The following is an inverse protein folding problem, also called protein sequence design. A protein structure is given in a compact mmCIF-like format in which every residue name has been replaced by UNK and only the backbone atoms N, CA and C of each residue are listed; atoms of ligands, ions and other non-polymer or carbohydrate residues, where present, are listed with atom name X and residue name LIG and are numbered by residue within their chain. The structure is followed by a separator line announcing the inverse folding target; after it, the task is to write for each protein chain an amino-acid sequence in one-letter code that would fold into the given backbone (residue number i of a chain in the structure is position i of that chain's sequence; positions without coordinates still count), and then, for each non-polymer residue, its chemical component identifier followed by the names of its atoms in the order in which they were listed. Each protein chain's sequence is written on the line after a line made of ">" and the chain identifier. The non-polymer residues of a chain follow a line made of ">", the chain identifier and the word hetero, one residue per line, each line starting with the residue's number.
data_IF_464857743723
#
_entry.id   IF_464857743723
#
_cell.length_a   1.000
_cell.length_b   1.000
_cell.length_c   1.000
_cell.angle_alpha   90.00
_cell.angle_beta   90.00
_cell.angle_gamma   90.00
#
_symmetry.space_group_name_H-M   'P 1'
#
loop_
_entity.id
_entity.type
_entity.pdbx_description
1 polymer ?
#
# COMPACT_ATOMS: atom_id res chain seq x y z
N UNK A 1 11.10 -15.71 -18.03
CA UNK A 1 9.72 -15.35 -17.61
C UNK A 1 9.47 -13.39 -18.07
N UNK A 2 10.64 -12.97 -18.10
CA UNK A 2 10.91 -11.29 -18.49
C UNK A 2 11.24 -10.65 -17.55
N UNK A 3 11.62 -11.03 -16.17
CA UNK A 3 12.76 -10.23 -15.75
C UNK A 3 14.40 -10.29 -15.21
N UNK A 4 14.61 -11.03 -16.86
CA UNK A 4 16.13 -11.44 -16.49
C UNK A 4 17.06 -10.03 -17.07
N UNK A 5 17.82 -10.20 -16.46
CA UNK A 5 18.70 -9.01 -17.06
C UNK A 5 19.07 -7.65 -16.70
N UNK A 6 18.07 -7.46 -15.41
CA UNK A 6 17.75 -6.56 -14.59
C UNK A 6 18.40 -6.00 -13.28
N UNK A 7 19.33 -5.61 -13.27
CA UNK A 7 20.32 -5.15 -11.78
C UNK A 7 20.17 -3.60 -11.17
N UNK A 8 19.40 -4.12 -9.67
CA UNK A 8 19.10 -2.58 -8.95
C UNK A 8 18.74 -2.78 -7.57
N UNK A 9 18.55 -1.86 -7.04
CA UNK A 9 18.94 -2.15 -5.09
C UNK A 9 16.98 -2.43 -5.42
N UNK A 10 16.48 -3.17 -5.52
CA UNK A 10 14.89 -3.28 -5.30
C UNK A 10 15.01 -3.80 -3.72
N UNK A 11 14.11 -3.42 -2.84
CA UNK A 11 12.97 -2.98 -1.47
C UNK A 11 11.97 -3.06 -1.64
N UNK A 12 11.41 -2.91 -2.73
CA UNK A 12 9.69 -3.87 -2.39
C UNK A 12 9.27 -4.23 -3.63
N UNK A 13 8.05 -4.73 -3.73
CA UNK A 13 7.50 -5.14 -5.05
C UNK A 13 6.10 -5.81 -4.62
N UNK A 14 5.27 -4.47 -5.35
CA UNK A 14 4.16 -5.00 -5.36
C UNK A 14 3.27 -5.76 -6.73
N UNK A 15 2.18 -6.40 -6.14
CA UNK A 15 1.56 -6.76 -7.57
C UNK A 15 -0.11 -6.66 -7.98
N UNK A 16 -0.51 -6.73 -8.58
CA UNK A 16 -1.79 -6.72 -8.93
C UNK A 16 -2.97 -6.53 -10.31
N UNK A 17 -3.50 -6.66 -10.97
CA UNK A 17 -4.43 -6.45 -11.63
C UNK A 17 -4.17 -5.38 -12.19
N UNK A 18 -3.43 -4.44 -12.62
CA UNK A 18 -3.41 -3.03 -12.81
C UNK A 18 -4.18 -2.71 -13.92
N UNK A 19 -4.25 -3.68 -14.85
CA UNK A 19 -4.83 -3.30 -17.12
C UNK A 19 -6.10 -3.48 -16.75
N UNK A 20 -6.89 -4.15 -15.42
CA UNK A 20 -7.84 -4.65 -15.72
C UNK A 20 -7.80 -6.45 -16.32
N UNK A 21 -7.45 -7.10 -16.82
CA UNK A 21 -7.11 -7.89 -17.71
C UNK A 21 -7.37 -9.33 -17.22
N UNK A 22 -7.52 -9.42 -15.69
CA UNK A 22 -7.15 -10.01 -15.21
C UNK A 22 -6.20 -11.33 -14.69
N UNK A 23 -4.97 -10.91 -14.68
CA UNK A 23 -3.94 -11.58 -15.02
C UNK A 23 -2.70 -10.28 -13.83
N UNK A 24 -2.37 -11.13 -13.28
CA UNK A 24 -1.17 -10.31 -12.05
C UNK A 24 -0.44 -9.47 -12.99
N UNK A 25 -0.16 -7.93 -12.72
CA UNK A 25 0.89 -7.10 -12.89
C UNK A 25 1.62 -7.18 -11.96
N UNK A 26 3.05 -6.43 -12.21
CA UNK A 26 4.08 -6.13 -11.25
C UNK A 26 4.27 -4.98 -11.16
N UNK A 27 4.71 -4.37 -10.09
CA UNK A 27 5.37 -2.89 -9.41
C UNK A 27 6.93 -3.33 -9.17
N UNK A 28 7.80 -3.10 -9.48
CA UNK A 28 9.12 -3.12 -8.26
C UNK A 28 9.29 -1.71 -7.93
N UNK A 29 9.30 -1.78 -6.85
CA UNK A 29 10.75 -0.12 -6.12
C UNK A 29 12.25 -0.39 -5.78
N UNK A 30 13.03 0.44 -6.67
CA UNK A 30 14.32 0.08 -6.30
C UNK A 30 14.76 2.15 -5.39
N UNK A 31 15.29 1.20 -4.54
CA UNK A 31 16.58 2.63 -3.78
C UNK A 31 16.75 3.47 -4.23
N UNK A 32 17.67 2.70 -5.34
CA UNK A 32 18.88 3.69 -6.67
C UNK A 32 18.28 3.12 -8.04
N UNK A 33 17.95 3.91 -8.69
CA UNK A 33 17.67 4.05 -9.83
C UNK A 33 16.09 3.79 -10.30
N UNK A 34 16.04 3.45 -11.08
CA UNK A 34 14.53 3.46 -12.31
C UNK A 34 13.55 2.36 -11.14
N UNK A 35 12.52 2.31 -10.80
CA UNK A 35 11.36 1.67 -10.57
C UNK A 35 10.73 1.17 -12.12
N UNK A 36 10.12 0.19 -11.82
CA UNK A 36 10.36 -0.99 -12.55
C UNK A 36 8.09 -1.29 -12.82
N UNK A 37 8.05 -1.37 -14.05
CA UNK A 37 6.73 -1.89 -14.09
C UNK A 37 6.25 -3.10 -15.34
N UNK A 38 5.63 -4.11 -14.83
CA UNK A 38 5.56 -5.13 -15.96
C UNK A 38 4.27 -5.58 -15.76
N UNK A 39 3.85 -5.53 -17.10
CA UNK A 39 2.19 -6.41 -17.32
C UNK A 39 2.76 -7.99 -17.52
N UNK A 40 1.88 -8.82 -17.29
CA UNK A 40 1.37 -10.15 -17.23
C UNK A 40 0.78 -9.91 -19.07
N UNK A 41 1.52 -11.08 -19.61
CA UNK A 41 0.85 -11.21 -21.49
C UNK A 41 -0.21 -11.77 -21.53
N UNK A 42 -1.14 -12.22 -20.54
CA UNK A 42 -2.28 -12.69 -20.00
C UNK A 42 -2.89 -13.52 -21.64
N UNK A 43 -1.46 -14.06 -21.76
CA UNK A 43 -2.03 -15.58 -22.86
C UNK A 43 -2.13 -16.89 -21.97
N UNK A 44 -1.81 -17.21 -20.70
CA UNK A 44 -1.12 -18.19 -20.28
C UNK A 44 -0.42 -18.59 -19.27
N UNK A 45 0.86 -17.87 -20.19
CA UNK A 45 2.73 -18.17 -20.12
C UNK A 45 2.65 -17.26 -18.55
N UNK A 46 3.81 -17.65 -18.44
CA UNK A 46 3.90 -17.15 -16.91
C UNK A 46 5.12 -16.15 -17.36
N UNK A 47 4.80 -14.81 -18.35
CA UNK A 47 5.77 -14.35 -18.89
C UNK A 47 5.16 -13.00 -18.96
N UNK A 48 6.71 -12.22 -19.02
CA UNK A 48 5.98 -10.70 -18.42
C UNK A 48 6.58 -9.97 -19.96
N UNK A 49 5.87 -8.42 -19.66
CA UNK A 49 6.22 -7.72 -20.79
C UNK A 49 6.76 -6.35 -19.91
N UNK A 50 8.17 -5.70 -19.82
CA UNK A 50 8.46 -4.74 -19.22
C UNK A 50 7.67 -3.45 -20.31
N UNK A 51 6.70 -2.12 -19.22
CA UNK A 51 6.21 -1.42 -19.65
C UNK A 51 6.61 0.07 -19.27
N UNK A 52 7.62 0.25 -18.40
CA UNK A 52 7.98 0.91 -17.66
C UNK A 52 7.98 2.47 -18.42
N UNK A 53 8.54 2.33 -19.22
CA UNK A 53 8.99 3.86 -20.09
C UNK A 53 7.42 4.50 -20.54
N UNK A 54 6.74 3.22 -21.07
CA UNK A 54 5.53 3.60 -21.74
C UNK A 54 4.68 4.21 -20.66
N UNK A 55 4.31 2.89 -19.46
CA UNK A 55 3.56 3.46 -18.14
C UNK A 55 3.74 4.53 -17.17
N UNK A 56 4.97 4.37 -17.03
CA UNK A 56 5.10 5.72 -15.93
C UNK A 56 6.47 6.89 -15.93
N UNK A 57 6.97 6.37 -17.39
CA UNK A 57 7.99 7.24 -17.55
C UNK A 57 9.59 6.87 -17.28
N UNK A 58 10.05 7.67 -16.70
CA UNK A 58 11.55 7.22 -16.04
C UNK A 58 11.36 8.20 -14.86
N UNK A 59 11.72 7.30 -13.90
CA UNK A 59 11.59 7.57 -12.33
C UNK A 59 13.38 7.35 -11.64
N UNK A 60 13.72 8.23 -11.01
CA UNK A 60 15.43 8.32 -9.78
C UNK A 60 15.09 8.58 -8.77
N UNK A 61 13.74 8.29 -8.17
CA UNK A 61 13.75 8.20 -6.57
C UNK A 61 13.91 6.90 -6.04
N UNK A 62 14.16 6.94 -4.65
CA UNK A 62 14.44 5.72 -4.00
C UNK A 62 13.25 5.31 -3.44
N UNK A 63 12.69 4.65 -3.78
CA UNK A 63 11.32 3.78 -3.61
C UNK A 63 11.63 2.88 -3.10
N UNK A 64 10.60 2.87 -1.40
CA UNK A 64 11.25 1.50 -0.23
C UNK A 64 9.76 0.98 -0.19
N UNK A 65 8.91 1.52 -0.54
CA UNK A 65 7.46 0.67 -0.53
C UNK A 65 6.73 0.65 -1.79
N UNK A 66 5.84 -0.42 -2.20
CA UNK A 66 4.80 -0.03 -2.96
C UNK A 66 3.58 -1.25 -2.59
N UNK A 67 2.30 0.12 -2.32
CA UNK A 67 0.99 -0.50 -1.70
C UNK A 67 -0.13 0.10 -3.09
N UNK A 68 -1.00 -1.08 -3.13
CA UNK A 68 -1.95 -0.54 -4.11
C UNK A 68 -3.56 -0.73 -3.50
N UNK A 69 -4.10 0.49 -4.21
CA UNK A 69 -5.64 0.70 -3.88
C UNK A 69 -6.30 1.41 -5.14
N UNK A 70 -7.83 1.34 -4.69
CA UNK A 70 -8.54 2.67 -5.68
C UNK A 70 -9.00 3.64 -4.85
N UNK A 71 -8.06 4.59 -4.71
CA UNK A 71 -8.36 5.28 -3.72
C UNK A 71 -9.36 6.40 -4.30
N UNK A 72 -9.98 7.08 -5.26
CA UNK A 72 -10.24 7.23 -5.64
C UNK A 72 -11.85 7.07 -6.67
N UNK A 73 -12.28 5.47 -6.26
CA UNK A 73 -13.39 5.02 -6.53
C UNK A 73 -13.48 5.16 -7.48
N UNK A 74 -12.31 5.18 -8.97
CA UNK A 74 -12.80 4.95 -10.36
C UNK A 74 -12.83 3.71 -10.92
N UNK A 75 -11.99 2.79 -10.05
CA UNK A 75 -12.16 0.90 -10.21
C UNK A 75 -11.33 0.55 -11.16
N UNK A 76 -10.13 1.55 -11.38
CA UNK A 76 -8.60 1.35 -11.23
C UNK A 76 -8.03 1.21 -10.04
N UNK A 77 -6.56 0.16 -9.91
CA UNK A 77 -5.61 0.21 -8.81
C UNK A 77 -4.18 1.22 -9.08
N UNK A 78 -4.85 2.02 -8.40
CA UNK A 78 -3.45 2.77 -8.01
C UNK A 78 -2.14 2.42 -7.31
N UNK A 79 -0.65 3.36 -7.36
CA UNK A 79 0.24 2.51 -6.59
C UNK A 79 0.57 3.45 -5.91
N UNK A 80 0.96 3.50 -4.16
CA UNK A 80 1.89 4.48 -3.67
C UNK A 80 2.85 3.79 -2.96
N UNK A 81 4.51 4.46 -3.32
CA UNK A 81 5.51 4.42 -3.39
C UNK A 81 6.09 5.48 -2.21
N UNK A 82 6.45 5.12 -1.44
CA UNK A 82 7.33 5.91 -0.06
C UNK A 82 8.97 6.06 -1.36
N UNK A 83 9.04 7.80 -0.75
CA UNK A 83 10.91 7.76 -0.97
C UNK A 83 11.13 8.64 0.37
N UNK A 84 12.30 9.19 0.06
CA UNK A 84 12.82 10.30 1.02
C UNK A 84 12.33 11.67 0.69
N UNK A 85 11.45 12.01 1.87
CA UNK A 85 10.99 13.84 1.91
C UNK A 85 12.60 14.60 3.23
N UNK A 86 13.56 14.63 2.85
CA UNK A 86 14.41 15.04 4.35
C UNK A 86 14.53 16.56 3.86
N UNK A 87 15.23 17.15 4.02
CA UNK A 87 15.64 18.34 4.21
C UNK A 87 16.73 18.18 2.96
N UNK A 88 18.07 17.03 3.37
CA UNK A 88 18.62 17.05 2.49
C UNK A 88 18.23 16.32 1.00
N UNK A 89 17.26 15.52 1.46
CA UNK A 89 16.73 14.75 0.11
C UNK A 89 15.52 14.73 -0.06
N UNK A 90 14.76 15.34 -0.85
CA UNK A 90 13.61 15.68 -1.20
C UNK A 90 13.15 15.33 -2.38
N UNK A 91 12.61 14.19 -2.21
CA UNK A 91 12.16 13.15 -3.60
C UNK A 91 10.65 13.54 -3.84
N UNK A 92 10.37 13.41 -2.63
CA UNK A 92 8.45 13.57 -2.92
C UNK A 92 8.18 11.68 -2.87
N UNK A 93 6.80 11.47 -2.13
CA UNK A 93 6.64 9.95 -2.50
C UNK A 93 5.59 9.96 -3.88
N UNK A 94 5.32 9.02 -4.35
CA UNK A 94 4.76 8.75 -5.62
C UNK A 94 2.91 7.93 -5.53
N UNK A 95 1.86 9.07 -5.83
CA UNK A 95 0.96 8.49 -6.05
C UNK A 95 0.48 8.45 -7.43
N UNK A 96 0.93 7.46 -8.01
CA UNK A 96 0.68 6.76 -9.45
C UNK A 96 -0.92 6.66 -9.63
N UNK A 97 -1.36 7.66 -10.24
CA UNK A 97 -3.07 7.22 -10.14
C UNK A 97 -3.00 7.07 -11.87
N UNK A 98 -4.31 5.29 -11.81
CA UNK A 98 -4.03 5.03 -13.13
C UNK A 98 -5.15 5.41 -14.34
N UNK A 99 -4.42 6.11 -15.16
CA UNK A 99 -5.46 6.24 -16.15
C UNK A 99 -6.23 5.09 -16.75
N UNK A 100 -6.02 3.68 -16.60
CA UNK A 100 -7.08 3.38 -17.10
C UNK A 100 -6.98 2.78 -18.53
N UNK A 101 -5.86 3.18 -18.99
CA UNK A 101 -5.26 2.66 -20.27
C UNK A 101 -3.62 2.69 -20.44
N UNK A 102 -3.27 1.51 -19.55
CA UNK A 102 -2.37 1.17 -19.34
C UNK A 102 -1.23 2.66 -19.02
N UNK A 103 -1.28 3.48 -18.44
CA UNK A 103 -0.37 4.40 -18.72
C UNK A 103 -0.89 5.35 -16.86
N UNK A 104 0.36 5.82 -16.46
CA UNK A 104 0.01 6.28 -14.72
C UNK A 104 0.84 7.62 -14.95
N UNK A 105 -0.24 8.49 -14.01
CA UNK A 105 0.45 9.89 -13.51
C UNK A 105 0.44 10.04 -12.09
N UNK A 106 1.74 10.41 -11.92
CA UNK A 106 2.41 10.95 -10.37
C UNK A 106 0.98 12.10 -10.07
N UNK A 107 0.04 11.96 -8.84
CA UNK A 107 -0.53 12.96 -8.55
C UNK A 107 -0.19 13.23 -7.02
N UNK A 108 1.04 12.53 -6.67
CA UNK A 108 1.26 12.81 -4.72
C UNK A 108 1.18 14.37 -4.30
N UNK A 109 1.53 15.10 -5.25
CA UNK A 109 1.66 16.86 -4.74
C UNK A 109 0.00 17.09 -5.03
N UNK A 110 -0.86 16.66 -5.75
CA UNK A 110 -1.89 17.31 -6.09
C UNK A 110 -2.79 16.74 -4.90
N UNK A 111 -2.74 15.96 -4.46
CA UNK A 111 -3.15 14.87 -3.90
C UNK A 111 -3.26 15.04 -2.61
N UNK A 112 -1.53 16.01 -1.95
CA UNK A 112 -1.33 16.48 -0.94
C UNK A 112 -0.52 14.90 0.31
N UNK A 113 -0.16 14.41 -0.84
CA UNK A 113 0.71 12.64 0.27
C UNK A 113 2.01 12.71 -0.37
N UNK A 114 2.99 13.45 -0.87
CA UNK A 114 3.95 13.82 -1.41
C UNK A 114 5.10 13.81 -0.17
N UNK A 115 5.04 13.98 0.93
CA UNK A 115 5.94 14.19 2.29
C UNK A 115 5.12 13.64 3.61
N UNK A 116 6.06 12.56 3.50
CA UNK A 116 6.45 11.97 4.93
C UNK A 116 7.44 11.68 5.68
N UNK A 117 8.73 12.45 4.99
CA UNK A 117 9.94 12.17 5.44
C UNK A 117 10.69 10.83 5.23
N UNK A 118 11.20 10.16 5.69
CA UNK A 118 11.97 9.36 5.40
C UNK A 118 10.73 8.16 5.38
N UNK A 119 10.22 7.93 4.20
CA UNK A 119 8.97 7.02 4.58
C UNK A 119 9.43 5.41 4.28
N UNK A 120 9.21 4.62 5.23
CA UNK A 120 9.57 3.18 4.65
C UNK A 120 8.14 2.19 4.28
N UNK A 121 7.22 1.85 5.32
CA UNK A 121 6.32 0.93 4.69
C UNK A 121 4.80 2.55 4.63
N UNK A 122 4.17 1.82 3.82
CA UNK A 122 2.67 2.85 3.47
C UNK A 122 1.58 1.89 3.25
N UNK A 123 0.26 2.16 3.73
CA UNK A 123 -1.03 0.91 3.48
C UNK A 123 -1.88 1.49 3.09
N UNK A 124 -2.65 1.82 1.79
CA UNK A 124 -3.75 1.75 1.70
C UNK A 124 -4.78 1.01 2.48
N UNK A 125 -5.73 1.72 3.17
CA UNK A 125 -7.02 0.95 4.47
C UNK A 125 -8.18 2.01 4.72
N UNK A 126 -9.31 1.99 4.49
CA UNK A 126 -10.61 2.36 5.23
C UNK A 126 -10.91 2.49 6.17
N UNK A 127 -9.72 3.32 7.44
CA UNK A 127 -10.04 3.35 8.96
C UNK A 127 -10.98 3.26 9.56
N UNK A 128 -12.26 4.72 9.27
CA UNK A 128 -13.06 5.25 9.64
C UNK A 128 -14.13 4.33 8.92
N UNK A 129 -14.29 3.27 7.78
CA UNK A 129 -15.52 3.08 7.30
C UNK A 129 -16.12 3.84 6.32
N UNK A 130 -15.67 5.02 5.77
CA UNK A 130 -17.03 6.07 4.85
C UNK A 130 -16.74 5.38 3.74
N UNK A 131 -16.20 4.27 3.01
CA UNK A 131 -16.05 3.89 1.60
C UNK A 131 -14.73 4.22 1.26
N UNK A 132 -13.83 5.25 1.44
CA UNK A 132 -13.08 6.19 0.83
C UNK A 132 -11.34 4.88 1.55
N UNK A 133 -10.76 5.06 0.34
CA UNK A 133 -9.42 4.25 1.67
C UNK A 133 -8.21 5.41 1.43
N UNK A 134 -8.02 5.50 3.24
CA UNK A 134 -6.81 6.28 3.51
C UNK A 134 -5.53 5.72 3.31
N UNK A 135 -4.85 6.26 3.96
CA UNK A 135 -3.36 6.28 3.74
C UNK A 135 -2.51 6.24 5.36
N UNK A 136 -1.41 5.32 5.26
CA UNK A 136 -0.95 5.22 6.76
C UNK A 136 0.46 5.18 5.72
N UNK A 137 1.08 5.62 6.83
CA UNK A 137 2.64 5.86 6.39
C UNK A 137 3.40 5.68 7.40
N UNK A 138 4.62 5.36 7.57
CA UNK A 138 5.75 5.11 8.88
C UNK A 138 6.96 5.56 8.07
N UNK A 139 7.81 6.22 9.21
CA UNK A 139 8.80 7.22 8.66
C UNK A 139 10.21 7.04 10.01
N UNK A 140 11.40 7.16 9.43
CA UNK A 140 12.81 7.53 10.40
C UNK A 140 13.49 6.71 9.84
N UNK A 141 14.49 6.94 10.14
CA UNK A 141 16.01 6.03 9.76
C UNK A 141 16.54 5.74 11.00
N UNK A 142 17.21 6.31 11.66
CA UNK A 142 17.34 6.26 13.06
C UNK A 142 17.58 7.18 13.95
N UNK A 143 16.91 6.54 15.09
CA UNK A 143 16.65 7.35 16.06
C UNK A 143 17.75 7.10 17.36
N UNK A 144 18.82 7.70 17.79
CA UNK A 144 19.79 7.94 18.48
C UNK A 144 19.97 8.82 19.37
N UNK A 145 20.67 9.07 20.67
CA UNK A 145 20.94 10.07 21.68
C UNK A 145 21.54 10.94 21.37
N UNK A 146 22.06 10.97 20.48
CA UNK A 146 23.70 12.10 19.85
C UNK A 146 23.04 12.97 18.65
N UNK A 147 24.34 13.64 18.23
CA UNK A 147 23.70 14.72 17.45
C UNK A 147 23.87 14.09 16.12
N UNK A 148 22.87 14.64 15.18
CA UNK A 148 22.39 14.11 13.91
C UNK A 148 23.93 13.75 12.84
N UNK A 149 23.88 12.87 12.00
CA UNK A 149 24.77 12.26 11.47
C UNK A 149 24.99 13.04 10.26
N UNK A 150 23.91 13.62 9.65
CA UNK A 150 24.10 14.36 8.17
C UNK A 150 24.72 15.85 8.60
N UNK A 151 25.23 16.21 9.38
CA UNK A 151 26.04 17.50 8.81
C UNK A 151 27.62 16.64 8.84
N UNK A 152 27.69 15.42 9.62
CA UNK A 152 28.73 14.79 9.26
C UNK A 152 29.25 14.29 7.70
N UNK A 153 27.90 13.67 7.53
CA UNK A 153 27.97 13.09 6.04
C UNK A 153 28.17 14.66 5.08
N UNK A 154 27.33 15.63 4.93
CA UNK A 154 28.05 16.66 4.66
C UNK A 154 29.24 17.33 4.48
N UNK A 155 29.73 16.99 5.87
CA UNK A 155 31.83 17.46 5.32
C UNK A 155 31.99 16.48 4.76
N UNK A 156 31.75 15.49 5.08
CA UNK A 156 32.47 14.12 3.84
C UNK A 156 32.33 14.57 2.70
N UNK A 157 30.98 14.71 2.01
CA UNK A 157 31.03 15.45 0.43
C UNK A 157 31.50 16.67 -0.03
N UNK A 158 32.08 17.65 0.84
CA UNK A 158 32.83 18.28 0.69
C UNK A 158 34.53 18.69 0.97
N UNK A 159 35.02 17.47 1.08
CA UNK A 159 36.18 16.97 1.87
C UNK A 159 36.68 16.60 0.18
N UNK A 160 38.05 17.42 0.12
CA UNK A 160 38.40 16.49 -1.29
C UNK A 160 38.92 15.20 -1.10
N UNK A 161 39.30 14.53 -2.48
CA UNK A 161 39.36 13.23 -2.46
C UNK A 161 38.89 12.13 -1.94
N UNK A 162 37.88 12.54 -1.20
CA UNK A 162 37.12 11.01 -0.27
C UNK A 162 36.84 10.35 -1.55
N UNK A 163 37.44 8.84 -1.55
CA UNK A 163 36.56 7.69 -2.57
C UNK A 163 35.26 7.43 -1.63
N UNK A 164 34.02 8.01 -2.45
CA UNK A 164 32.78 7.28 -1.79
C UNK A 164 32.24 5.77 -2.37
N UNK A 165 33.09 4.78 -3.04
CA UNK A 165 32.80 4.04 -3.65
C UNK A 165 33.50 2.77 -2.46
N UNK A 166 34.68 3.50 -1.50
CA UNK A 166 35.24 2.64 -0.25
C UNK A 166 34.00 2.54 0.83
N UNK A 167 33.73 2.25 1.55
CA UNK A 167 32.49 1.86 2.81
C UNK A 167 33.72 2.62 4.36
N UNK A 168 34.90 2.50 4.03
CA UNK A 168 35.60 3.00 5.01
C UNK A 168 35.98 4.34 5.20
N UNK A 169 35.59 5.02 4.08
CA UNK A 169 35.62 6.58 3.97
C UNK A 169 34.79 7.01 4.19
N UNK A 170 33.25 6.54 5.26
CA UNK A 170 32.04 6.96 5.64
C UNK A 170 32.57 6.62 7.19
N UNK A 171 32.41 8.02 8.02
CA UNK A 171 32.94 8.16 9.16
C UNK A 171 31.18 7.09 10.06
N UNK A 172 32.06 6.72 10.58
CA UNK A 172 31.38 6.06 12.11
C UNK A 172 30.02 6.71 12.23
N UNK A 173 28.82 6.13 11.94
CA UNK A 173 27.76 6.54 12.58
C UNK A 173 27.85 6.78 14.10
N UNK A 174 28.39 5.58 14.79
CA UNK A 174 28.47 5.61 16.43
C UNK A 174 26.95 5.33 16.79
N UNK A 175 26.62 6.57 17.94
CA UNK A 175 25.48 6.45 18.77
C UNK A 175 24.75 7.92 18.14
N UNK A 176 25.03 8.31 16.82
CA UNK A 176 24.22 9.69 16.06
C UNK A 176 22.84 9.19 15.22
N UNK A 177 22.12 10.01 15.82
CA UNK A 177 20.85 9.96 14.95
C UNK A 177 20.86 10.55 13.28
N UNK A 178 20.08 9.66 12.69
CA UNK A 178 20.33 9.69 11.23
C UNK A 178 18.73 9.79 10.86
N UNK A 179 17.81 11.13 10.66
CA UNK A 179 16.69 11.30 10.10
C UNK A 179 15.69 10.37 10.73
N UNK A 180 15.91 10.32 12.19
CA UNK A 180 15.18 9.73 13.29
C UNK A 180 13.91 10.79 13.62
N UNK A 181 13.35 10.28 14.56
CA UNK A 181 12.49 10.97 15.32
C UNK A 181 11.31 11.51 14.35
N UNK A 182 10.62 11.15 13.49
CA UNK A 182 10.08 11.06 12.12
C UNK A 182 8.47 11.00 12.80
N UNK A 183 7.73 11.66 12.55
CA UNK A 183 6.44 11.37 12.88
C UNK A 183 5.31 10.23 11.81
N UNK A 184 5.03 9.09 12.35
CA UNK A 184 4.36 8.48 11.54
C UNK A 184 3.28 9.89 10.50
N UNK A 185 2.57 9.04 9.79
CA UNK A 185 1.47 9.99 8.82
C UNK A 185 -0.29 8.93 9.06
N UNK A 186 -0.79 9.88 8.95
CA UNK A 186 -2.02 9.48 8.70
C UNK A 186 -2.65 10.46 8.07
N UNK A 187 -3.09 9.86 6.43
CA UNK A 187 -3.90 10.78 5.61
C UNK A 187 -4.90 10.30 5.06
N UNK A 188 -5.85 11.00 5.59
CA UNK A 188 -7.52 10.89 5.49
C UNK A 188 -7.92 11.06 4.04
N UNK A 189 -8.51 10.63 3.64
CA UNK A 189 -9.51 10.44 2.00
C UNK A 189 -10.81 11.56 2.19
N UNK A 190 -10.14 12.63 1.84
CA UNK A 190 -11.38 14.04 1.70
C UNK A 190 -12.33 13.51 0.71
N UNK A 191 -12.78 12.23 0.24
CA UNK A 191 -13.60 12.02 -0.89
C UNK A 191 -13.39 12.94 -2.20
N UNK A 192 -13.06 13.47 -2.52
CA UNK A 192 -12.61 15.09 -3.27
C UNK A 192 -11.12 15.13 -4.29
N UNK A 193 -10.46 13.87 -4.23
CA UNK A 193 -9.18 13.25 -4.81
C UNK A 193 -8.18 13.44 -4.09
N UNK A 194 -8.50 14.34 -3.18
CA UNK A 194 -7.17 14.83 -1.76
C UNK A 194 -7.38 14.17 -0.19
N UNK A 195 -6.33 14.31 -0.18
CA UNK A 195 -6.22 14.03 1.35
C UNK A 195 -5.48 14.63 2.46
N UNK A 196 -6.16 14.74 3.68
CA UNK A 196 -6.07 15.57 5.11
C UNK A 196 -4.72 14.64 5.87
N UNK A 197 -4.03 15.12 6.12
CA UNK A 197 -2.58 14.68 7.41
C UNK A 197 -3.06 14.89 8.38
N UNK A 198 -3.72 13.85 8.89
CA UNK A 198 -4.79 13.72 10.35
C UNK A 198 -3.80 12.60 11.51
N UNK A 199 -2.57 12.52 11.54
CA UNK A 199 -2.00 11.12 12.53
C UNK A 199 -2.25 11.81 13.98
N UNK A 200 -1.80 13.04 13.65
CA UNK A 200 -1.84 13.81 15.82
C UNK A 200 -3.18 13.72 16.03
N UNK A 201 -3.89 13.86 15.39
CA UNK A 201 -5.32 13.96 15.85
C UNK A 201 -5.61 12.82 16.18
N UNK A 202 -5.57 11.88 15.22
CA UNK A 202 -5.43 10.05 15.45
C UNK A 202 -5.38 9.22 16.55
N UNK A 203 -3.86 9.89 17.05
CA UNK A 203 -3.10 9.74 17.61
C UNK A 203 -1.83 8.86 17.63
N UNK A 204 -1.45 8.61 16.31
CA UNK A 204 -0.53 7.53 15.32
C UNK A 204 0.83 8.43 15.09
N UNK A 205 0.69 9.42 15.46
CA UNK A 205 2.20 10.58 15.10
C UNK A 205 3.26 10.13 15.92
N UNK A 206 3.55 8.25 16.37
CA UNK A 206 4.75 8.50 17.09
C UNK A 206 5.95 8.74 16.62
N UNK A 207 7.26 9.23 16.94
CA UNK A 207 8.18 9.47 16.70
C UNK A 207 9.21 8.29 16.36
N UNK A 208 8.42 7.05 16.33
CA UNK A 208 9.33 5.83 16.29
C UNK A 208 10.17 5.49 14.93
N UNK A 209 11.10 4.71 14.76
CA UNK A 209 11.78 4.54 13.61
C UNK A 209 10.62 3.04 12.75
N UNK A 210 10.31 3.60 12.42
CA UNK A 210 8.76 2.62 11.98
C UNK A 210 9.23 1.91 10.49
N UNK A 211 9.08 0.34 10.57
CA UNK A 211 9.10 -0.44 9.37
C UNK A 211 8.23 -0.75 8.40
N UNK A 212 7.81 -1.89 8.94
CA UNK A 212 6.51 -2.88 8.71
C UNK A 212 5.50 -2.66 9.52
N UNK A 213 4.10 -2.60 8.52
CA UNK A 213 2.78 -2.40 8.63
C UNK A 213 2.19 -3.69 8.76
N UNK A 214 1.43 -3.77 9.29
CA UNK A 214 0.11 -5.43 8.96
C UNK A 214 -1.17 -4.26 9.89
N UNK A 215 -2.13 -4.37 8.83
CA UNK A 215 -3.30 -4.00 8.84
C UNK A 215 -4.45 -5.22 9.07
N UNK A 216 -5.27 -4.86 10.08
CA UNK A 216 -6.14 -6.11 10.34
C UNK A 216 -7.43 -5.34 10.92
N UNK A 217 -8.84 -6.56 10.91
CA UNK A 217 -9.68 -6.40 11.85
C UNK A 217 -9.45 -7.89 13.04
N UNK A 218 -8.56 -6.90 14.24
CA UNK A 218 -7.94 -8.48 15.20
C UNK A 218 -8.57 -8.78 16.12
N UNK A 219 -9.85 -8.18 16.53
CA UNK A 219 -11.24 -8.15 17.51
C UNK A 219 -11.98 -8.42 17.10
N UNK A 220 -12.38 -8.43 15.44
CA UNK A 220 -13.40 -8.56 14.90
C UNK A 220 -14.68 -8.29 14.96
N UNK A 221 -14.27 -6.65 15.70
CA UNK A 221 -15.44 -5.54 16.04
C UNK A 221 -16.14 -4.86 14.17
N UNK A 222 -14.75 -4.62 13.40
CA UNK A 222 -15.22 -4.40 11.81
C UNK A 222 -14.77 -2.78 12.23
N UNK A 223 -13.57 -2.88 12.79
CA UNK A 223 -12.63 -1.63 12.94
C UNK A 223 -11.58 -2.39 12.06
N UNK A 224 -10.33 -1.44 11.43
CA UNK A 224 -9.33 -1.49 11.09
C UNK A 224 -7.86 -1.25 11.96
N UNK A 225 -7.50 -2.31 12.42
CA UNK A 225 -5.89 -1.68 13.71
C UNK A 225 -5.04 -2.32 13.07
N UNK A 226 -4.22 -1.09 13.06
CA UNK A 226 -2.66 -1.04 12.87
C UNK A 226 -1.89 -1.99 13.61
N UNK A 227 -0.79 -2.80 13.25
CA UNK A 227 0.56 -3.31 14.00
C UNK A 227 1.50 -2.70 13.25
N UNK A 228 2.21 -1.96 13.82
CA UNK A 228 3.65 -1.56 13.24
C UNK A 228 4.89 -2.29 14.15
N UNK A 229 5.46 -2.40 13.24
CA UNK A 229 7.13 -2.51 13.68
C UNK A 229 8.08 -1.57 13.40
N UNK A 230 9.51 -1.76 14.23
CA UNK A 230 9.99 -0.20 13.99
C UNK A 230 11.85 -1.19 14.23
N UNK A 231 12.33 0.52 14.15
CA UNK A 231 14.10 -0.15 14.26
C UNK A 231 14.36 -0.31 15.35
N UNK A 232 15.03 -1.76 16.04
CA UNK A 232 15.65 -1.34 17.32
C UNK A 232 14.67 -1.05 18.48
N UNK A 233 13.48 -0.61 18.28
CA UNK A 233 12.17 -0.12 19.14
C UNK A 233 11.22 -1.19 18.60
N UNK A 234 10.35 -0.84 20.72
CA UNK A 234 9.25 -1.58 20.45
C UNK A 234 8.01 -1.24 19.28
N UNK A 235 7.49 -2.76 19.11
CA UNK A 235 6.20 -2.77 17.94
C UNK A 235 5.56 -1.99 18.89
N UNK A 236 4.14 -1.59 18.15
CA UNK A 236 3.00 -0.53 18.49
C UNK A 236 1.73 -1.44 17.56
N UNK A 237 0.79 -1.31 18.46
CA UNK A 237 -0.62 -1.51 18.16
C UNK A 237 -1.40 -0.45 18.22
N UNK A 238 -1.99 -0.12 17.33
CA UNK A 238 -3.39 0.83 17.52
C UNK A 238 -4.68 0.05 17.18
N UNK A 239 -5.40 0.12 17.85
CA UNK A 239 -6.94 -0.13 17.86
C UNK A 239 -7.55 0.70 17.18
N UNK A 240 -8.34 0.56 16.00
CA UNK A 240 -9.27 1.35 15.58
C UNK A 240 -10.28 1.47 16.14
N UNK A 241 -10.92 2.83 16.26
CA UNK A 241 -11.54 3.65 16.98
C UNK A 241 -12.62 4.65 16.60
N UNK A 242 -13.08 4.90 15.85
CA UNK A 242 -13.15 6.14 14.37
C UNK A 242 -14.32 6.40 15.87
N UNK A 243 -14.68 7.62 15.59
CA UNK A 243 -15.84 8.68 16.44
C UNK A 243 -17.35 8.17 15.90
N UNK A 244 -17.47 8.22 14.70
CA UNK A 244 -18.35 8.13 13.91
C UNK A 244 -18.15 6.89 12.53
N UNK A 245 -18.14 5.44 13.07
CA UNK A 245 -17.68 5.03 12.00
C UNK A 245 -19.17 4.55 10.68
N UNK A 246 -18.80 4.09 9.78
CA UNK A 246 -19.48 3.81 8.69
C UNK A 246 -19.53 2.27 8.95
N UNK A 247 -20.63 1.78 8.05
CA UNK A 247 -20.87 0.31 7.74
C UNK A 247 -20.31 -0.26 7.35
N UNK A 248 -19.61 -1.39 7.31
CA UNK A 248 -18.68 -1.96 6.63
C UNK A 248 -19.07 -4.04 5.99
N UNK A 249 -18.11 -4.47 5.54
CA UNK A 249 -18.52 -5.38 5.01
C UNK A 249 -17.17 -5.99 4.83
N UNK A 250 -16.54 -7.30 5.45
CA UNK A 250 -15.89 -8.12 5.38
C UNK A 250 -16.15 -9.36 4.68
N UNK A 251 -14.93 -9.91 3.76
CA UNK A 251 -15.07 -11.15 2.91
C UNK A 251 -14.04 -11.87 3.08
N UNK A 252 -13.78 -12.96 3.52
CA UNK A 252 -12.67 -13.77 3.35
C UNK A 252 -12.77 -14.82 2.30
N UNK A 253 -12.34 -14.60 1.18
CA UNK A 253 -12.07 -15.80 0.02
C UNK A 253 -11.25 -17.16 0.20
N UNK A 254 -11.84 -18.08 -0.13
CA UNK A 254 -10.98 -19.50 -0.69
C UNK A 254 -11.36 -20.09 -1.98
N UNK A 255 -10.48 -20.08 -2.32
CA UNK A 255 -10.34 -20.37 -3.41
C UNK A 255 -9.91 -21.84 -3.64
N UNK A 256 -11.17 -22.79 -4.65
CA UNK A 256 -11.45 -24.09 -5.29
C UNK A 256 -10.71 -24.66 -6.15
N UNK A 257 -10.78 -24.12 -7.07
CA UNK A 257 -10.06 -24.37 -8.68
C UNK A 257 -8.76 -23.01 -8.42
N UNK A 258 -9.42 -21.58 -7.86
CA UNK A 258 -7.84 -20.97 -7.28
C UNK A 258 -6.53 -21.67 -6.67
N UNK A 259 -6.22 -20.59 -6.15
CA UNK A 259 -5.13 -20.73 -4.68
C UNK A 259 -6.19 -20.58 -3.87
N UNK A 260 -5.67 -21.46 -2.65
CA UNK A 260 -6.24 -21.73 -1.46
C UNK A 260 -6.76 -20.68 -0.61
N UNK A 261 -6.16 -19.59 -0.51
CA UNK A 261 -5.93 -18.40 -0.41
C UNK A 261 -6.78 -17.33 -0.90
N UNK A 262 -7.02 -17.36 -2.18
CA UNK A 262 -7.43 -16.69 -3.42
C UNK A 262 -6.14 -15.40 -3.37
N UNK A 263 -5.37 -15.17 -3.27
CA UNK A 263 -4.74 -14.22 -3.96
C UNK A 263 -4.55 -14.16 -5.40
N UNK A 264 -5.18 -12.46 -5.60
CA UNK A 264 -5.65 -11.73 -7.04
C UNK A 264 -6.57 -12.54 -7.15
N UNK A 265 -7.96 -12.55 -6.27
CA UNK A 265 -8.77 -13.01 -6.66
C UNK A 265 -9.32 -10.99 -6.61
N UNK A 266 -9.84 -10.33 -7.50
CA UNK A 266 -10.80 -9.28 -7.32
C UNK A 266 -12.56 -9.23 -7.17
N UNK A 267 -13.14 -8.62 -6.05
CA UNK A 267 -14.03 -7.88 -5.70
C UNK A 267 -14.95 -6.97 -6.38
N UNK A 268 -16.09 -6.89 -6.66
CA UNK A 268 -16.67 -5.64 -6.77
C UNK A 268 -17.70 -5.74 -5.88
N UNK A 269 -17.64 -5.10 -5.19
CA UNK A 269 -19.17 -4.72 -4.45
C UNK A 269 -19.78 -3.22 -4.34
N UNK A 270 -21.14 -3.58 -4.64
CA UNK A 270 -22.13 -2.45 -4.81
C UNK A 270 -22.92 -2.04 -3.65
N UNK A 271 -23.21 -0.97 -2.61
CA UNK A 271 -23.97 -0.96 -1.72
C UNK A 271 -24.22 0.74 -1.71
N UNK A 272 -25.35 1.05 -1.34
CA UNK A 272 -25.99 2.49 -1.39
C UNK A 272 -25.42 3.44 -2.53
N UNK A 273 -25.71 2.49 -3.82
CA UNK A 273 -25.26 2.77 -5.43
C UNK A 273 -24.32 2.92 -5.84
N UNK A 274 -23.71 2.86 -4.36
CA UNK A 274 -21.85 3.35 -4.58
C UNK A 274 -20.99 2.08 -4.98
N UNK A 275 -19.89 1.46 -6.17
CA UNK A 275 -18.45 0.88 -6.38
C UNK A 275 -17.57 0.65 -5.18
N UNK A 276 -17.09 -0.15 -5.13
CA UNK A 276 -15.93 -0.51 -4.34
C UNK A 276 -15.36 -1.68 -4.77
N UNK A 277 -13.80 -1.42 -5.40
CA UNK A 277 -13.05 -2.42 -5.89
C UNK A 277 -11.68 -2.79 -4.72
N UNK A 278 -11.83 -4.10 -4.50
CA UNK A 278 -11.02 -4.67 -3.49
C UNK A 278 -9.70 -6.53 -3.85
N UNK A 279 -8.86 -5.97 -3.92
CA UNK A 279 -7.73 -7.58 -4.71
C UNK A 279 -7.65 -8.10 -3.63
N UNK A 280 -7.56 -9.69 -3.23
CA UNK A 280 -6.63 -10.30 -2.22
C UNK A 280 -5.73 -10.15 -2.91
N UNK A 281 -4.41 -9.41 -1.67
CA UNK A 281 -3.15 -9.16 -1.77
C UNK A 281 -2.22 -10.37 -0.85
N UNK A 282 -1.21 -10.52 -1.30
CA UNK A 282 -0.11 -11.24 -0.92
C UNK A 282 1.34 -10.23 -0.76
N UNK A 283 2.12 -10.01 0.46
CA UNK A 283 3.41 -9.83 0.34
C UNK A 283 3.34 -7.94 -0.82
N UNK A 284 2.40 -7.24 -0.31
CA UNK A 284 2.60 -5.77 -0.39
C UNK A 284 3.00 -4.81 0.73
N UNK A 285 3.59 -4.35 0.11
CA UNK A 285 4.35 -2.98 1.00
C UNK A 285 5.92 -3.21 2.37
N UNK A 286 7.04 -2.82 2.24
CA UNK A 286 8.00 -2.97 3.05
C UNK A 286 7.74 -3.45 4.27
N UNK A 287 8.39 -4.89 4.45
CA UNK A 287 8.65 -5.66 5.06
C UNK A 287 7.27 -5.66 6.63
N UNK A 288 6.17 -6.12 5.63
CA UNK A 288 4.78 -5.82 6.70
C UNK A 288 3.54 -6.79 5.67
N UNK A 289 3.04 -7.42 5.93
CA UNK A 289 1.84 -8.51 5.32
C UNK A 289 0.63 -7.94 6.76
N UNK A 290 -0.49 -7.53 5.65
CA UNK A 290 -1.94 -7.03 5.89
C UNK A 290 -2.73 -9.00 6.20
N UNK A 291 -3.94 -8.75 6.32
CA UNK A 291 -5.07 -9.29 6.39
C UNK A 291 -5.34 -9.74 4.81
N UNK A 292 -5.39 -11.49 4.64
CA UNK A 292 -6.06 -11.61 3.56
C UNK A 292 -7.59 -11.09 3.13
N UNK A 293 -8.08 -11.16 4.13
CA UNK A 293 -9.53 -10.35 4.30
C UNK A 293 -9.59 -9.01 3.89
N UNK A 294 -10.77 -8.75 2.90
CA UNK A 294 -10.93 -7.82 1.97
C UNK A 294 -12.23 -7.30 2.83
N UNK A 295 -11.79 -5.64 3.21
CA UNK A 295 -12.64 -4.75 4.35
C UNK A 295 -12.77 -3.77 3.42
N UNK A 296 -14.36 -3.75 3.38
CA UNK A 296 -15.17 -2.76 2.41
C UNK A 296 -15.48 -1.91 3.91
N UNK A 297 -15.76 -0.44 3.86
CA UNK A 297 -16.49 0.75 4.29
C UNK A 297 -17.42 0.70 3.58
N UNK A 298 -18.84 1.30 3.86
CA UNK A 298 -20.08 1.63 2.66
C UNK A 298 -20.50 2.25 3.27
N UNK A 299 -19.71 3.46 4.30
CA UNK A 299 -20.64 4.66 4.99
C UNK A 299 -21.69 4.39 5.80
N UNK A 300 -23.12 4.69 5.09
CA UNK A 300 -24.71 5.25 5.59
C UNK A 300 -24.89 4.18 4.81
N UNK A 301 -24.37 3.00 3.59
CA UNK A 301 -25.25 1.59 3.11
C UNK A 301 -25.42 1.14 4.13
N UNK A 302 -26.99 0.93 4.09
CA UNK A 302 -27.53 -0.16 4.96
C UNK A 302 -27.52 -1.91 5.02
N UNK A 303 -27.36 -1.96 3.18
CA UNK A 303 -27.16 -3.21 2.77
C UNK A 303 -26.27 -3.20 1.59
N UNK A 304 -25.67 -4.77 0.96
CA UNK A 304 -24.95 -4.57 0.02
C UNK A 304 -26.01 -4.93 -1.03
N UNK A 305 -25.78 -4.64 -2.08
CA UNK A 305 -26.96 -4.48 -3.43
C UNK A 305 -26.33 -5.56 -4.06
N UNK A 306 -24.90 -5.43 -4.41
CA UNK A 306 -24.18 -6.32 -5.39
C UNK A 306 -22.93 -7.16 -5.37
N UNK A 307 -22.17 -8.27 -5.50
CA UNK A 307 -21.03 -8.50 -5.39
C UNK A 307 -20.83 -9.20 -6.47
N UNK A 308 -19.72 -8.89 -7.24
CA UNK A 308 -18.86 -9.74 -8.58
C UNK A 308 -17.51 -10.16 -7.86
N UNK A 309 -17.39 -11.39 -7.91
CA UNK A 309 -16.14 -11.77 -8.08
C UNK A 309 -15.18 -12.63 -8.77
N UNK A 310 -13.92 -11.80 -9.50
CA UNK A 310 -13.23 -12.46 -10.61
C UNK A 310 -12.01 -13.10 -10.05
N UNK A 311 -12.14 -14.43 -10.23
CA UNK A 311 -11.60 -15.34 -9.35
C UNK A 311 -9.94 -15.78 -10.07
N UNK A 312 -8.71 -15.95 -9.30
CA UNK A 312 -7.77 -16.13 -10.72
C UNK A 312 -7.67 -17.80 -11.42
N UNK A 313 -8.91 -18.61 -11.24
CA UNK A 313 -9.32 -19.39 -11.95
C UNK A 313 -9.54 -18.99 -13.64
N UNK A 314 -9.97 -17.45 -13.43
CA UNK A 314 -10.74 -16.79 -14.68
C UNK A 314 -11.98 -17.05 -14.59
N UNK A 315 -12.76 -17.51 -13.60
CA UNK A 315 -14.37 -17.29 -13.06
C UNK A 315 -14.60 -16.45 -12.52
N UNK A 316 -15.78 -16.12 -13.26
CA UNK A 316 -16.37 -14.91 -13.02
C UNK A 316 -17.67 -15.34 -12.16
N UNK A 317 -17.48 -14.93 -10.69
CA UNK A 317 -19.35 -14.82 -9.87
C UNK A 317 -19.72 -14.21 -9.69
N UNK A 318 -21.03 -14.23 -9.89
CA UNK A 318 -21.69 -12.88 -9.15
C UNK A 318 -22.75 -13.74 -7.93
N UNK A 319 -22.70 -13.37 -6.58
CA UNK A 319 -23.74 -13.34 -5.49
C UNK A 319 -25.40 -13.37 -5.96
N UNK A 320 -25.70 -14.60 -5.27
CA UNK A 320 -27.68 -14.44 -5.54
C UNK A 320 -27.86 -13.25 -4.20
N UNK A 321 -29.22 -13.11 -5.00
CA UNK A 321 -29.63 -12.17 -3.57
C UNK A 321 -30.03 -12.51 -2.48
N UNK A 322 -30.31 -14.09 -2.05
CA UNK A 322 -30.24 -14.04 -1.08
C UNK A 322 -29.06 -14.76 -0.04
N UNK A 323 -28.18 -14.86 -1.04
CA UNK A 323 -26.34 -14.50 -0.33
C UNK A 323 -26.07 -13.20 0.42
N UNK A 324 -26.37 -12.02 -0.53
CA UNK A 324 -26.47 -10.88 -0.21
C UNK A 324 -27.01 -10.08 1.55
N UNK A 325 -27.96 -11.08 1.09
CA UNK A 325 -28.73 -10.77 3.18
C UNK A 325 -27.94 -10.98 4.37
N UNK A 326 -27.61 -10.18 5.32
CA UNK A 326 -26.85 -10.08 6.21
C UNK A 326 -25.09 -9.74 5.52
N UNK A 327 -24.89 -9.45 4.57
CA UNK A 327 -23.16 -9.50 4.29
C UNK A 327 -22.80 -7.94 5.42
N UNK A 328 -23.67 -7.25 5.62
CA UNK A 328 -23.31 -5.72 6.07
C UNK A 328 -23.01 -5.50 8.23
N UNK A 329 -22.03 -5.28 8.20
CA UNK A 329 -21.18 -5.29 9.48
C UNK A 329 -21.36 -6.61 9.87
N UNK A 330 -21.08 -7.62 9.21
CA UNK A 330 -19.93 -8.89 9.47
C UNK A 330 -18.79 -9.20 8.41
N UNK A 331 -18.06 -10.58 8.98
CA UNK A 331 -17.20 -11.21 8.27
C UNK A 331 -17.78 -12.37 7.96
N UNK A 332 -18.15 -12.12 6.51
CA UNK A 332 -18.68 -13.65 5.67
C UNK A 332 -17.25 -14.21 4.93
N UNK A 333 -17.48 -15.29 4.89
CA UNK A 333 -16.62 -16.59 3.57
C UNK A 333 -17.50 -16.81 2.65
N UNK A 334 -16.42 -16.75 1.81
CA UNK A 334 -16.90 -17.25 0.05
C UNK A 334 -16.78 -18.27 -0.36
N UNK A 335 -16.87 -19.36 -1.00
CA UNK A 335 -15.84 -20.16 -1.47
C UNK A 335 -16.50 -19.96 -3.09
N UNK A 336 -15.30 -20.48 -3.44
CA UNK A 336 -15.51 -20.31 -5.23
C UNK A 336 -15.95 -21.53 -5.40
N UNK A 337 -17.33 -21.16 -6.48
CA UNK A 337 -18.39 -22.05 -7.28
C UNK A 337 -19.24 -22.59 -5.81
N UNK A 338 -19.48 -22.35 -4.60
CA UNK A 338 -20.19 -21.92 -3.75
C UNK A 338 -20.72 -21.01 -2.93
N UNK A 339 -20.46 -19.51 -3.15
CA UNK A 339 -20.66 -18.52 -2.47
C UNK A 339 -20.83 -18.68 -1.03
N UNK A 340 -21.36 -17.82 -0.79
CA UNK A 340 -21.43 -18.07 0.77
C UNK A 340 -21.69 -19.15 1.46
N UNK A 341 -20.45 -19.17 2.67
CA UNK A 341 -20.55 -20.59 3.39
C UNK A 341 -20.91 -19.84 4.52
N UNK A 342 -21.57 -20.89 5.19
CA UNK A 342 -21.65 -20.28 7.10
C UNK A 342 -21.23 -21.16 8.11
#
# INVERSE_FOLDING_TARGET
>A
AGFGGHTGWTLDLGHADLNNDGWQDVYIAGDYGTDRMFFSKADGTPAFEEVTEKAIGFDTRKGMNVDMGDYDRDGWLDIYVTNITDEYMKECNMLWHNNGDGTFIDLSRETSTCDTDWGWAAKFADFDNDGWEDLFAVNGLRSADEMNYIPVLLEMIITPNVDFSDINSYPDIGNMTWSGYQKQRLFHNLADGTFKEIGADAGVDTDLDGRGIGIGDFDNDGMLDIYQTNANQPTLFFRGIPSNPGNWVTLKLIGSKSNLNAVGARVILTAGGETYLREVNCGNGYAGQSTLRLHFGIGGAQKVEAVEIRWPSGMVEKLQVDQLVDLTNRISTIRESEGVIR
#
